data_IF_750791237913
#
_entry.id   IF_750791237913
#
_cell.length_a   1.000
_cell.length_b   1.000
_cell.length_c   1.000
_cell.angle_alpha   90.00
_cell.angle_beta   90.00
_cell.angle_gamma   90.00
#
_symmetry.space_group_name_H-M   'P 1'
#
loop_
_entity.id
_entity.type
_entity.pdbx_description
1 polymer ?
#
# COMPACT_ATOMS: atom_id res chain seq x y z
N UNK A 1 -1.69 -19.07 53.37
CA UNK A 1 -0.16 -19.02 52.63
C UNK A 1 -0.79 -18.78 51.18
N UNK A 2 0.40 -18.01 50.54
CA UNK A 2 -0.28 -17.39 49.53
C UNK A 2 -0.20 -18.16 48.04
N UNK A 3 -1.64 -17.67 47.03
CA UNK A 3 -0.83 -17.05 45.95
C UNK A 3 -1.25 -18.75 44.79
N UNK A 4 -1.98 -18.62 43.18
CA UNK A 4 -2.77 -17.72 42.75
C UNK A 4 -2.84 -18.14 41.61
N UNK A 5 -3.88 -17.65 40.57
CA UNK A 5 -4.19 -18.29 39.48
C UNK A 5 -5.19 -18.07 39.17
N UNK A 6 -5.15 -16.68 38.36
CA UNK A 6 -5.71 -15.90 37.10
C UNK A 6 -5.45 -16.71 36.29
N UNK A 7 -6.56 -16.82 35.09
CA UNK A 7 -6.42 -16.39 33.49
C UNK A 7 -7.55 -16.81 33.25
N UNK A 8 -8.35 -16.06 32.30
CA UNK A 8 -9.49 -16.01 31.43
C UNK A 8 -10.36 -16.22 31.12
N UNK A 9 -11.06 -15.57 31.55
CA UNK A 9 -12.30 -15.30 31.07
C UNK A 9 -12.82 -14.73 29.68
N UNK A 10 -12.56 -14.81 28.67
CA UNK A 10 -12.83 -14.19 27.41
C UNK A 10 -14.53 -13.91 27.16
N UNK A 11 -14.58 -12.71 27.27
CA UNK A 11 -15.99 -12.47 27.31
C UNK A 11 -16.67 -13.21 25.83
N UNK A 12 -17.66 -14.24 26.21
CA UNK A 12 -17.94 -14.51 25.06
C UNK A 12 -19.27 -13.49 24.44
N UNK A 13 -18.84 -13.56 23.08
CA UNK A 13 -19.94 -12.69 22.00
C UNK A 13 -21.41 -13.07 22.74
N UNK A 14 -22.10 -11.86 23.17
CA UNK A 14 -23.57 -12.09 23.60
C UNK A 14 -24.19 -12.47 22.22
N UNK A 15 -24.58 -13.42 22.14
CA UNK A 15 -25.63 -14.11 20.86
C UNK A 15 -27.22 -13.72 21.86
N UNK A 16 -27.98 -12.53 21.33
CA UNK A 16 -29.52 -12.83 21.17
C UNK A 16 -29.70 -11.39 20.16
N UNK A 17 -30.72 -11.59 19.63
CA UNK A 17 -31.54 -11.44 19.19
C UNK A 17 -31.98 -12.63 18.19
N UNK A 18 -32.48 -13.93 18.13
CA UNK A 18 -33.04 -14.29 16.88
C UNK A 18 -33.98 -13.92 15.68
N UNK A 19 -32.85 -14.11 14.68
CA UNK A 19 -33.66 -14.16 13.13
C UNK A 19 -33.13 -12.80 12.36
N UNK A 20 -32.63 -11.90 13.01
CA UNK A 20 -32.10 -10.60 12.41
C UNK A 20 -30.80 -10.25 12.21
N UNK A 21 -30.49 -8.84 11.08
CA UNK A 21 -29.49 -8.97 11.38
C UNK A 21 -28.59 -8.01 12.28
N UNK A 22 -27.43 -8.13 12.66
CA UNK A 22 -26.77 -7.43 13.96
C UNK A 22 -26.51 -5.82 13.50
N UNK A 23 -27.19 -4.75 14.84
CA UNK A 23 -26.57 -3.68 14.28
C UNK A 23 -25.57 -3.39 13.26
N UNK A 24 -24.32 -3.72 13.57
CA UNK A 24 -23.32 -3.27 12.49
C UNK A 24 -23.22 -4.29 10.81
N UNK A 25 -24.32 -4.91 10.92
CA UNK A 25 -24.67 -5.65 9.78
C UNK A 25 -25.60 -4.74 8.93
N UNK A 26 -26.93 -4.10 9.99
CA UNK A 26 -27.81 -3.32 9.30
C UNK A 26 -26.79 -2.24 8.93
N UNK A 27 -26.08 -1.62 9.36
CA UNK A 27 -25.08 -0.52 9.00
C UNK A 27 -24.71 -1.18 7.81
N UNK A 28 -24.56 -1.68 7.57
CA UNK A 28 -23.56 -2.43 6.73
C UNK A 28 -24.35 -2.41 5.38
N UNK A 29 -25.68 -2.84 5.41
CA UNK A 29 -26.41 -3.33 4.40
C UNK A 29 -27.10 -1.83 4.09
N UNK A 30 -27.39 -0.72 5.06
CA UNK A 30 -28.32 0.81 4.44
C UNK A 30 -26.93 1.35 3.43
N UNK A 31 -25.25 1.10 4.32
CA UNK A 31 -24.43 1.81 3.56
C UNK A 31 -24.58 1.15 1.77
N UNK A 32 -24.90 -0.01 1.69
CA UNK A 32 -24.72 -0.68 0.00
C UNK A 32 -25.30 0.00 -0.23
N UNK A 33 -27.23 -0.06 0.14
CA UNK A 33 -28.16 0.22 -0.34
C UNK A 33 -27.88 2.23 -1.00
N UNK A 34 -27.05 2.64 -0.18
CA UNK A 34 -26.79 4.24 -0.15
C UNK A 34 -25.98 3.90 -1.67
N UNK A 35 -25.07 3.26 -1.50
CA UNK A 35 -24.41 3.15 -2.58
C UNK A 35 -24.63 2.92 -3.56
N UNK A 36 -25.28 1.87 -3.65
CA UNK A 36 -26.64 1.58 -5.14
C UNK A 36 -26.91 2.52 -5.78
N UNK A 37 -27.83 3.30 -4.49
CA UNK A 37 -28.53 4.84 -5.28
C UNK A 37 -27.72 5.69 -5.51
N UNK A 38 -26.82 6.19 -4.94
CA UNK A 38 -26.14 7.81 -5.23
C UNK A 38 -25.05 7.22 -6.57
N UNK A 39 -24.26 6.00 -6.19
CA UNK A 39 -23.14 5.53 -7.00
C UNK A 39 -23.21 6.36 -8.72
N UNK A 40 -22.33 6.84 -9.35
CA UNK A 40 -22.15 7.85 -10.74
C UNK A 40 -22.20 6.55 -11.77
N UNK A 41 -21.24 6.02 -11.28
CA UNK A 41 -20.50 4.51 -11.89
C UNK A 41 -21.95 3.25 -11.90
N UNK A 42 -22.16 2.94 -12.80
CA UNK A 42 -22.69 1.36 -12.99
C UNK A 42 -22.64 0.10 -12.01
N UNK A 43 -21.51 -0.40 -12.61
CA UNK A 43 -20.84 -1.42 -12.14
C UNK A 43 -20.39 -1.03 -10.62
N UNK A 44 -20.44 -0.31 -9.99
CA UNK A 44 -20.34 0.20 -8.83
C UNK A 44 -21.85 -0.33 -8.08
N UNK A 45 -22.99 0.41 -8.62
CA UNK A 45 -24.19 0.22 -7.93
C UNK A 45 -25.05 -1.06 -8.09
N UNK A 46 -24.14 -1.93 -9.30
CA UNK A 46 -24.53 -3.31 -9.31
C UNK A 46 -24.22 -4.18 -8.71
N UNK A 47 -22.68 -3.88 -8.33
CA UNK A 47 -21.99 -4.73 -7.34
C UNK A 47 -22.22 -4.54 -6.00
N UNK A 48 -22.83 -3.75 -5.78
CA UNK A 48 -23.78 -3.25 -4.22
C UNK A 48 -24.82 -3.76 -4.06
N UNK A 49 -25.59 -3.44 -4.75
CA UNK A 49 -26.96 -4.55 -4.88
C UNK A 49 -26.56 -5.90 -4.93
N UNK A 50 -25.62 -6.53 -5.69
CA UNK A 50 -25.23 -7.82 -5.11
C UNK A 50 -24.77 -8.30 -4.15
N UNK A 51 -24.05 -7.39 -3.52
CA UNK A 51 -23.26 -7.54 -2.31
C UNK A 51 -24.34 -6.98 -1.19
N UNK A 52 -25.61 -6.28 -1.20
CA UNK A 52 -26.72 -6.37 -0.61
C UNK A 52 -27.49 -7.64 -0.95
N UNK A 53 -28.12 -8.20 -1.40
CA UNK A 53 -28.73 -9.33 -2.07
C UNK A 53 -27.80 -10.69 -1.08
N UNK A 54 -26.50 -11.08 -1.43
CA UNK A 54 -26.05 -12.07 -0.63
C UNK A 54 -25.93 -11.50 1.11
N UNK A 55 -25.98 -10.54 1.54
CA UNK A 55 -26.01 -10.74 2.93
C UNK A 55 -27.43 -10.50 3.28
N UNK A 56 -28.63 -10.04 2.93
CA UNK A 56 -30.20 -10.43 2.82
C UNK A 56 -30.49 -12.25 2.80
N UNK A 57 -29.94 -13.22 1.53
CA UNK A 57 -29.99 -14.10 1.35
C UNK A 57 -29.28 -14.98 2.53
N UNK A 58 -27.74 -14.26 3.16
CA UNK A 58 -27.09 -15.08 4.38
C UNK A 58 -28.03 -15.15 5.64
N UNK A 59 -28.95 -14.44 5.84
CA UNK A 59 -30.09 -14.14 6.70
C UNK A 59 -31.56 -14.57 6.53
N UNK A 60 -31.46 -15.41 5.32
CA UNK A 60 -33.13 -15.67 5.14
C UNK A 60 -34.12 -14.89 4.77
N UNK A 61 -33.49 -13.65 4.61
CA UNK A 61 -34.69 -12.37 4.63
C UNK A 61 -34.24 -11.93 3.07
N UNK A 62 -35.53 -11.58 2.77
CA UNK A 62 -35.89 -10.74 1.45
C UNK A 62 -34.86 -9.12 1.39
N UNK A 63 -34.34 -8.24 -0.05
CA UNK A 63 -34.10 -7.40 0.07
C UNK A 63 -35.28 -6.67 0.53
N UNK A 64 -36.08 -6.49 0.43
CA UNK A 64 -37.36 -5.40 0.85
C UNK A 64 -37.23 -5.35 2.37
N UNK A 65 -37.47 -6.35 3.14
CA UNK A 65 -37.62 -7.24 4.68
C UNK A 65 -36.69 -6.25 5.41
N UNK A 66 -35.30 -6.69 4.74
CA UNK A 66 -34.11 -5.96 4.67
C UNK A 66 -33.48 -4.63 4.98
N UNK A 67 -34.16 -4.31 4.25
CA UNK A 67 -34.38 -2.91 4.21
C UNK A 67 -35.19 -2.12 5.21
N UNK A 68 -36.26 -2.48 5.90
CA UNK A 68 -36.92 -1.81 6.42
C UNK A 68 -36.38 -1.78 8.10
N UNK A 69 -35.58 -2.67 8.37
CA UNK A 69 -34.52 -2.76 9.61
C UNK A 69 -33.84 -2.03 9.83
N UNK A 70 -33.85 -0.53 9.03
CA UNK A 70 -33.04 0.28 8.85
C UNK A 70 -32.29 1.09 10.71
N UNK A 71 -31.01 1.56 10.62
CA UNK A 71 -30.89 1.95 11.72
C UNK A 71 -31.74 3.11 12.29
N UNK A 72 -31.69 2.82 13.75
CA UNK A 72 -33.02 3.52 14.46
C UNK A 72 -31.94 5.12 14.64
N UNK A 73 -32.77 6.56 13.56
CA UNK A 73 -32.58 7.34 13.62
C UNK A 73 -32.58 7.97 15.66
N UNK A 74 -31.15 7.50 16.39
CA UNK A 74 -31.00 8.58 17.25
C UNK A 74 -30.31 9.24 17.19
N UNK A 75 -31.10 10.62 17.14
CA UNK A 75 -30.46 11.98 17.09
C UNK A 75 -28.94 12.31 17.42
N UNK A 76 -28.01 11.68 16.68
CA UNK A 76 -26.64 12.14 16.96
C UNK A 76 -26.61 13.56 17.03
N UNK A 77 -25.98 14.02 18.25
CA UNK A 77 -26.06 14.79 18.37
C UNK A 77 -24.39 15.09 17.73
N UNK A 78 -25.08 16.67 17.06
CA UNK A 78 -24.09 17.44 15.91
C UNK A 78 -22.47 17.27 16.41
N UNK A 79 -21.46 16.47 16.42
CA UNK A 79 -20.28 16.45 17.26
C UNK A 79 -19.94 18.05 17.07
N UNK A 80 -19.81 19.05 18.00
CA UNK A 80 -19.23 20.52 17.97
C UNK A 80 -17.65 20.19 17.13
N UNK A 81 -18.03 20.95 16.01
CA UNK A 81 -16.75 20.85 15.31
C UNK A 81 -15.53 20.86 16.15
N UNK A 82 -15.00 20.20 16.53
CA UNK A 82 -13.59 20.25 17.48
C UNK A 82 -12.80 21.42 16.33
N UNK A 83 -12.43 22.38 17.25
CA UNK A 83 -11.65 23.46 16.69
C UNK A 83 -10.07 22.65 16.13
N UNK A 84 -10.19 21.98 15.45
CA UNK A 84 -8.81 21.63 15.54
C UNK A 84 -7.79 22.45 15.30
N UNK A 85 -6.92 22.33 16.91
CA UNK A 85 -5.53 23.31 16.40
C UNK A 85 -4.48 22.80 15.68
N UNK A 86 -4.27 22.89 14.35
CA UNK A 86 -3.51 22.04 14.10
C UNK A 86 -1.89 21.99 14.92
N UNK A 87 -1.45 21.56 15.07
CA UNK A 87 -0.04 21.52 15.60
C UNK A 87 0.99 22.24 14.55
N UNK A 88 2.33 22.94 15.41
CA UNK A 88 3.02 23.75 14.62
C UNK A 88 3.54 22.72 13.48
N UNK A 89 3.80 21.53 13.63
CA UNK A 89 4.07 20.67 12.62
C UNK A 89 3.31 20.32 11.46
N UNK A 90 2.38 20.21 11.77
CA UNK A 90 0.95 19.82 10.92
C UNK A 90 0.79 21.25 9.88
N UNK A 91 1.11 22.37 10.49
CA UNK A 91 1.26 23.23 9.75
C UNK A 91 2.01 23.39 8.53
N UNK A 92 3.18 23.31 8.90
CA UNK A 92 4.34 23.02 8.13
C UNK A 92 4.36 22.29 7.10
N UNK A 93 3.71 20.65 7.51
CA UNK A 93 3.14 19.60 6.56
C UNK A 93 2.62 20.05 5.63
N UNK A 94 0.86 20.91 5.93
CA UNK A 94 0.09 21.10 5.34
C UNK A 94 0.24 22.25 4.64
N UNK A 95 1.58 23.18 4.77
CA UNK A 95 2.15 24.34 3.75
C UNK A 95 2.95 23.45 2.44
N UNK A 96 3.73 22.50 3.20
CA UNK A 96 4.44 21.72 2.43
C UNK A 96 3.84 21.50 1.08
N UNK A 97 2.27 20.51 1.87
CA UNK A 97 1.29 19.82 0.87
C UNK A 97 0.79 21.13 -0.55
N UNK A 98 0.82 22.15 -0.13
CA UNK A 98 0.33 23.09 -0.99
C UNK A 98 1.13 23.66 -1.66
N UNK A 99 2.59 23.46 -1.47
CA UNK A 99 3.44 24.10 -1.96
C UNK A 99 3.98 23.07 -3.10
N UNK A 100 4.07 21.89 -2.89
CA UNK A 100 3.35 20.77 -3.94
C UNK A 100 2.30 20.59 -4.74
N UNK A 101 1.74 21.03 -4.60
CA UNK A 101 -0.13 21.33 -5.31
C UNK A 101 -0.02 22.33 -6.09
N UNK A 102 0.85 23.73 -5.83
CA UNK A 102 0.94 24.10 -7.17
C UNK A 102 1.87 23.99 -8.07
N UNK A 103 3.12 23.16 -7.53
CA UNK A 103 3.85 22.64 -8.69
C UNK A 103 3.00 21.61 -9.88
N UNK A 104 2.11 20.75 -9.17
CA UNK A 104 1.41 19.92 -10.04
C UNK A 104 0.75 20.41 -10.70
N UNK A 105 -0.33 21.60 -10.44
CA UNK A 105 -0.65 22.39 -11.81
C UNK A 105 -0.52 23.16 -12.63
N UNK A 106 1.07 23.46 -11.96
CA UNK A 106 1.83 24.07 -13.15
C UNK A 106 2.27 22.92 -14.25
N UNK A 107 2.67 21.73 -13.57
CA UNK A 107 3.22 20.90 -14.20
C UNK A 107 1.79 20.01 -15.63
N UNK A 108 1.03 20.06 -14.76
CA UNK A 108 -0.54 19.59 -15.63
C UNK A 108 -0.32 20.86 -16.65
N UNK A 109 -0.75 21.47 -16.03
CA UNK A 109 -0.95 23.50 -17.46
C UNK A 109 0.22 22.49 -18.63
N UNK A 110 1.35 22.59 -18.02
CA UNK A 110 2.58 22.47 -19.08
C UNK A 110 1.95 21.66 -20.03
N UNK A 111 1.71 20.52 -19.55
CA UNK A 111 1.84 19.10 -20.10
C UNK A 111 0.29 18.95 -21.15
N UNK A 112 -0.88 19.68 -20.56
CA UNK A 112 -1.63 20.66 -21.14
C UNK A 112 -1.88 20.86 -22.48
N UNK A 113 -0.89 22.32 -22.27
CA UNK A 113 -0.43 22.87 -23.56
C UNK A 113 0.19 22.07 -24.15
N UNK A 114 0.88 21.27 -24.40
CA UNK A 114 2.24 20.77 -24.81
C UNK A 114 1.75 19.42 -25.82
N UNK A 115 -0.04 19.31 -25.02
CA UNK A 115 -0.65 17.87 -26.16
C UNK A 115 -1.38 19.12 -26.77
N UNK A 116 -2.35 20.32 -26.65
CA UNK A 116 -2.83 21.07 -27.52
C UNK A 116 -2.07 21.64 -28.77
N UNK A 117 -1.04 21.61 -28.49
CA UNK A 117 0.73 22.18 -29.65
C UNK A 117 0.34 20.82 -30.46
N UNK A 118 0.46 19.86 -29.85
CA UNK A 118 0.68 18.58 -31.00
C UNK A 118 -0.58 17.90 -31.32
N UNK A 119 -1.64 18.37 -31.14
CA UNK A 119 -2.83 18.28 -31.67
C UNK A 119 -2.95 19.51 -32.80
N UNK A 120 -2.71 20.84 -32.61
CA UNK A 120 -2.36 21.47 -33.79
C UNK A 120 -1.89 21.52 -35.01
N UNK A 121 -0.64 20.58 -34.49
CA UNK A 121 0.54 20.30 -35.52
C UNK A 121 0.06 19.32 -36.36
N UNK A 122 -1.30 18.40 -35.82
CA UNK A 122 -1.26 17.21 -36.73
C UNK A 122 -0.88 15.71 -36.37
N UNK A 123 0.10 16.47 -35.05
CA UNK A 123 1.20 15.10 -34.61
C UNK A 123 0.36 13.97 -33.88
N UNK A 124 -0.88 14.41 -32.86
CA UNK A 124 -1.97 13.27 -32.57
C UNK A 124 -2.43 12.51 -33.14
N UNK A 125 -1.71 11.31 -33.07
CA UNK A 125 -3.03 10.58 -34.19
C UNK A 125 -4.14 10.25 -33.06
N UNK A 126 -5.29 10.02 -33.41
CA UNK A 126 -6.45 9.99 -32.86
C UNK A 126 -5.96 8.24 -31.66
N UNK A 127 -6.90 8.39 -30.68
CA UNK A 127 -7.39 7.36 -29.46
C UNK A 127 -6.61 6.38 -29.79
N UNK A 128 -4.96 5.90 -30.18
CA UNK A 128 -4.55 4.83 -29.93
C UNK A 128 -4.26 4.63 -28.58
N UNK A 129 -4.91 3.43 -28.18
CA UNK A 129 -4.66 3.09 -26.55
C UNK A 129 -3.15 3.02 -26.36
N UNK A 130 -2.88 4.22 -25.35
CA UNK A 130 -1.27 4.15 -25.17
C UNK A 130 -0.93 2.81 -24.78
N UNK A 131 0.34 2.94 -26.29
CA UNK A 131 0.74 1.00 -25.76
C UNK A 131 1.03 1.27 -24.54
N UNK A 132 1.11 0.55 -23.55
CA UNK A 132 1.22 0.21 -22.11
C UNK A 132 2.44 0.64 -21.75
N UNK A 133 2.91 1.68 -21.42
CA UNK A 133 4.17 1.48 -21.13
C UNK A 133 5.06 0.39 -20.35
N UNK A 134 4.49 0.00 -19.58
CA UNK A 134 4.50 -2.03 -20.06
C UNK A 134 4.92 -2.33 -21.45
N UNK A 135 6.33 -1.52 -21.53
CA UNK A 135 7.25 -2.36 -22.29
C UNK A 135 7.85 -2.87 -21.03
N UNK A 136 8.00 -4.00 -20.68
CA UNK A 136 8.76 -4.83 -19.20
C UNK A 136 9.91 -3.80 -18.97
N UNK A 137 9.44 -3.06 -18.01
CA UNK A 137 10.37 -2.30 -17.42
C UNK A 137 11.52 -2.99 -17.88
N UNK A 138 12.74 -2.85 -18.55
CA UNK A 138 14.01 -3.58 -18.37
C UNK A 138 14.47 -3.58 -16.96
N UNK A 139 14.28 -4.29 -16.50
CA UNK A 139 14.98 -4.18 -14.90
C UNK A 139 16.03 -3.67 -14.80
N UNK A 140 16.84 -2.30 -15.15
CA UNK A 140 18.51 -2.12 -15.27
C UNK A 140 18.50 -2.40 -14.00
N UNK A 141 19.27 -3.50 -14.21
CA UNK A 141 20.28 -4.58 -13.10
C UNK A 141 20.71 -3.87 -12.33
N UNK A 142 20.53 -2.93 -11.37
CA UNK A 142 21.04 -1.64 -10.39
C UNK A 142 22.26 -2.42 -10.16
N UNK A 143 23.29 -2.04 -10.25
CA UNK A 143 24.90 -2.59 -10.16
C UNK A 143 24.94 -2.09 -8.39
N UNK A 144 24.83 -3.55 -7.47
CA UNK A 144 24.74 -3.28 -6.39
C UNK A 144 25.48 -2.32 -5.58
N UNK A 145 24.87 -1.52 -4.82
CA UNK A 145 25.75 -0.33 -4.04
C UNK A 145 26.34 -0.74 -3.00
N UNK A 146 27.59 -0.73 -3.58
CA UNK A 146 28.35 -1.62 -2.71
C UNK A 146 30.37 -1.31 -3.27
N UNK A 147 31.17 -1.70 -2.26
CA UNK A 147 32.17 -2.72 -3.06
C UNK A 147 31.97 -3.56 -3.86
N UNK A 148 32.44 -3.29 -4.87
CA UNK A 148 32.51 -5.18 -5.70
C UNK A 148 33.14 -6.25 -5.15
N UNK A 149 32.29 -7.30 -4.60
CA UNK A 149 32.96 -8.43 -3.70
C UNK A 149 34.92 -8.93 -3.91
N UNK A 150 34.81 -9.14 -5.10
CA UNK A 150 36.55 -9.51 -5.10
C UNK A 150 37.28 -7.95 -4.66
N UNK A 151 37.16 -6.18 -5.09
CA UNK A 151 37.58 -5.82 -4.31
C UNK A 151 37.77 -6.16 -2.88
N UNK A 152 36.29 -6.44 -2.22
CA UNK A 152 36.63 -6.40 -1.07
C UNK A 152 37.01 -7.41 -0.38
N UNK A 153 37.09 -8.10 -1.01
CA UNK A 153 38.11 -9.81 -0.34
C UNK A 153 39.59 -9.50 -0.91
N UNK A 154 39.57 -8.86 -1.52
CA UNK A 154 41.26 -8.56 -1.39
C UNK A 154 41.41 -7.68 -0.77
N UNK A 155 41.10 -6.18 -0.28
CA UNK A 155 40.91 -5.57 0.87
C UNK A 155 41.17 -6.55 2.09
N UNK A 156 40.20 -7.14 2.02
CA UNK A 156 40.29 -8.31 3.79
C UNK A 156 41.31 -9.02 3.57
N UNK A 157 42.11 -9.51 2.68
CA UNK A 157 43.22 -10.49 2.56
C UNK A 157 44.37 -9.89 2.70
N UNK A 158 43.81 -8.43 2.54
CA UNK A 158 45.65 -7.24 2.44
C UNK A 158 45.60 -6.85 4.06
N UNK A 159 44.46 -5.96 4.51
CA UNK A 159 44.41 -5.55 5.98
C UNK A 159 43.91 -6.52 6.73
N UNK A 160 43.34 -7.62 6.85
CA UNK A 160 43.10 -8.47 7.88
C UNK A 160 43.71 -9.81 7.80
N UNK A 161 43.67 -10.41 9.08
CA UNK A 161 44.17 -11.68 9.40
C UNK A 161 43.25 -13.09 9.29
N UNK A 162 41.71 -12.37 8.96
CA UNK A 162 40.82 -13.25 8.50
C UNK A 162 40.54 -14.66 7.71
N UNK A 163 40.57 -15.99 8.49
CA UNK A 163 40.46 -17.16 7.16
C UNK A 163 39.73 -16.68 6.11
N UNK A 164 40.04 -17.88 5.19
CA UNK A 164 39.55 -17.85 4.07
C UNK A 164 38.19 -17.81 4.05
N UNK A 165 37.45 -19.13 4.67
CA UNK A 165 36.43 -19.10 5.32
C UNK A 165 35.27 -18.32 5.73
N UNK A 166 36.00 -16.88 6.26
CA UNK A 166 35.20 -15.78 6.89
C UNK A 166 35.12 -15.01 5.52
N UNK A 167 35.84 -14.53 4.85
CA UNK A 167 36.23 -14.08 4.08
C UNK A 167 35.56 -13.92 2.81
N UNK A 168 35.20 -15.37 2.68
CA UNK A 168 33.83 -15.97 1.98
C UNK A 168 32.78 -15.83 2.39
N UNK A 169 32.40 -16.20 3.07
CA UNK A 169 31.05 -15.80 4.00
C UNK A 169 30.67 -14.36 4.15
N UNK A 170 31.84 -13.16 4.12
CA UNK A 170 31.27 -12.17 3.99
C UNK A 170 31.61 -11.02 3.01
N UNK A 171 31.81 -11.86 2.05
CA UNK A 171 31.95 -11.27 0.56
C UNK A 171 30.91 -12.00 -0.67
N UNK A 172 30.52 -13.23 0.40
CA UNK A 172 29.50 -13.97 -0.62
C UNK A 172 30.35 -14.90 -1.86
N UNK A 173 31.83 -14.83 -1.81
CA UNK A 173 32.91 -15.52 -2.85
C UNK A 173 32.77 -17.01 -2.85
N UNK A 174 32.86 -17.61 -3.75
CA UNK A 174 33.54 -19.38 -3.47
C UNK A 174 34.98 -19.09 -2.44
N UNK A 175 35.03 -20.33 -1.78
CA UNK A 175 36.08 -20.47 -1.26
C UNK A 175 37.22 -20.57 -2.24
N UNK A 176 37.45 -21.84 -3.58
CA UNK A 176 38.15 -21.20 -4.50
C UNK A 176 38.31 -19.67 -4.76
N UNK A 177 37.63 -19.12 -5.06
CA UNK A 177 37.75 -17.79 -5.76
C UNK A 177 38.49 -16.86 -4.86
N UNK A 178 38.28 -17.01 -2.85
CA UNK A 178 39.31 -16.42 -2.60
C UNK A 178 40.49 -16.42 -2.37
N UNK A 179 40.42 -18.12 -2.41
CA UNK A 179 42.11 -18.74 -2.40
C UNK A 179 42.89 -18.51 -3.32
N UNK A 180 42.08 -18.62 -5.02
CA UNK A 180 43.06 -17.66 -6.57
C UNK A 180 43.35 -16.16 -6.24
N UNK A 181 42.77 -14.98 -5.23
CA UNK A 181 42.88 -14.05 -5.06
C UNK A 181 44.17 -14.20 -3.92
N UNK A 182 44.48 -14.94 -2.89
CA UNK A 182 45.43 -15.02 -2.25
C UNK A 182 46.47 -14.98 -2.83
N UNK A 183 46.64 -16.12 -3.83
CA UNK A 183 47.59 -16.25 -4.49
C UNK A 183 48.35 -15.37 -5.43
N UNK A 184 47.11 -14.83 -5.93
CA UNK A 184 47.62 -13.80 -7.24
C UNK A 184 48.45 -13.02 -6.26
N UNK A 185 47.59 -12.34 -5.42
CA UNK A 185 48.67 -11.48 -4.04
C UNK A 185 49.59 -11.70 -3.62
N UNK A 186 50.05 -13.03 -3.77
CA UNK A 186 51.47 -13.41 -3.58
C UNK A 186 52.71 -12.48 -4.07
N UNK A 187 53.43 -11.90 -3.73
CA UNK A 187 55.27 -11.01 -4.41
C UNK A 187 55.30 -12.45 -4.65
N UNK A 188 56.22 -12.56 -5.96
CA UNK A 188 57.20 -13.75 -6.32
C UNK A 188 58.45 -13.36 -5.02
N UNK A 189 58.39 -14.18 -4.55
CA UNK A 189 60.05 -14.44 -3.53
C UNK A 189 61.26 -14.04 -4.24
N UNK A 190 61.69 -13.09 -3.52
CA UNK A 190 63.20 -12.20 -3.96
C UNK A 190 63.79 -13.05 -3.05
#
# INVERSE_FOLDING_TARGET
>A
MAYTGQLGNKLKGIKTISEGFSEAERIRFHNLLQVAALSPYDGERENALAAAKRMAAKHNMSLEEAAEGGPRDEPKQKARRASYSMSATERVFANSLHLMDSHLAQEKARHEAALKAAYERGLAKDDKPQKSLGSPVKVRNRKPRGMPPKIHAAVLLRETELSIREISSITGLDVYKVTALKLKNRKPAA
#
